data_IF_050572659191
#
_entry.id   IF_050572659191
#
_cell.length_a   1.000
_cell.length_b   1.000
_cell.length_c   1.000
_cell.angle_alpha   90.00
_cell.angle_beta   90.00
_cell.angle_gamma   90.00
#
_symmetry.space_group_name_H-M   'P 1'
#
loop_
_entity.id
_entity.type
_entity.pdbx_description
1 polymer ?
#
# COMPACT_ATOMS: atom_id res chain seq x y z
N UNK A 1 -8.51 3.16 30.73
CA UNK A 1 -8.58 4.97 31.16
C UNK A 1 -7.86 4.73 32.71
N UNK A 2 -6.95 4.03 32.31
CA UNK A 2 -5.69 3.38 33.54
C UNK A 2 -4.33 4.72 34.12
N UNK A 3 -3.86 4.89 32.73
CA UNK A 3 -2.24 4.82 32.23
C UNK A 3 -1.72 6.12 32.49
N UNK A 4 -2.19 7.00 33.24
CA UNK A 4 -2.20 8.50 33.66
C UNK A 4 -1.78 8.22 35.00
N UNK A 5 -1.91 7.63 35.68
CA UNK A 5 -2.13 7.54 37.57
C UNK A 5 -0.68 7.75 37.67
N UNK A 6 0.45 7.44 37.32
CA UNK A 6 2.02 7.30 38.02
C UNK A 6 3.02 8.02 37.41
N UNK A 7 1.94 9.67 36.75
CA UNK A 7 2.98 10.12 35.91
C UNK A 7 3.26 11.43 37.22
N UNK A 8 4.42 11.09 37.42
CA UNK A 8 5.29 12.79 38.38
C UNK A 8 5.84 13.45 37.62
N UNK A 9 5.06 14.57 37.53
CA UNK A 9 5.33 15.55 36.53
C UNK A 9 6.52 16.43 37.55
N UNK A 10 7.72 16.96 36.67
CA UNK A 10 8.94 17.57 37.44
C UNK A 10 9.48 18.68 35.97
N UNK A 11 10.38 19.58 36.90
CA UNK A 11 10.23 20.98 36.39
C UNK A 11 11.68 20.65 34.98
N UNK A 12 11.81 19.28 34.75
CA UNK A 12 12.77 19.55 33.81
C UNK A 12 12.36 19.48 32.28
N UNK A 13 13.16 19.82 31.15
CA UNK A 13 12.56 19.76 29.88
C UNK A 13 12.02 18.67 29.05
N UNK A 14 10.96 18.67 28.40
CA UNK A 14 10.03 17.65 27.76
C UNK A 14 10.83 16.88 27.19
N UNK A 15 10.78 15.52 27.08
CA UNK A 15 11.51 14.91 26.01
C UNK A 15 10.55 13.73 25.46
N UNK A 16 10.50 13.32 24.13
CA UNK A 16 10.09 12.01 23.48
C UNK A 16 10.79 10.69 23.92
N UNK A 17 9.77 9.63 24.76
CA UNK A 17 10.20 8.59 24.90
C UNK A 17 9.69 7.46 24.02
N UNK A 18 10.66 6.73 23.64
CA UNK A 18 9.71 5.24 23.04
C UNK A 18 9.35 4.56 23.82
N UNK A 19 8.54 4.07 23.52
CA UNK A 19 8.42 3.20 25.02
C UNK A 19 8.50 1.34 24.14
N UNK A 20 8.50 1.38 22.88
CA UNK A 20 8.64 0.24 21.97
C UNK A 20 9.92 -0.78 22.08
N UNK A 21 11.11 -0.05 23.07
CA UNK A 21 12.14 -1.39 23.09
C UNK A 21 12.41 -0.58 24.99
N UNK A 22 12.81 -1.33 25.30
CA UNK A 22 13.09 -1.45 26.92
C UNK A 22 14.63 -1.52 27.29
N UNK A 23 15.44 -1.84 26.42
CA UNK A 23 16.85 -2.65 26.21
C UNK A 23 17.58 -1.35 25.89
N UNK A 24 17.00 -0.13 25.80
CA UNK A 24 17.54 1.05 25.34
C UNK A 24 18.60 1.36 24.18
N UNK A 25 18.16 0.56 23.32
CA UNK A 25 18.41 0.69 21.34
C UNK A 25 17.79 2.01 20.94
N UNK A 26 19.04 2.58 20.13
CA UNK A 26 18.36 3.91 19.59
C UNK A 26 16.77 3.76 19.07
N UNK A 27 16.05 4.75 19.01
CA UNK A 27 15.06 4.60 18.79
C UNK A 27 14.44 4.50 17.31
N UNK A 28 15.87 5.07 16.38
CA UNK A 28 15.72 4.73 15.12
C UNK A 28 15.84 3.12 14.94
N UNK A 29 16.79 2.33 15.03
CA UNK A 29 16.75 0.82 15.51
C UNK A 29 15.48 0.05 16.10
N UNK A 30 14.76 0.48 16.83
CA UNK A 30 13.50 -0.23 17.39
C UNK A 30 12.63 -0.04 16.33
N UNK A 31 11.94 1.38 15.63
CA UNK A 31 11.08 2.04 15.31
C UNK A 31 11.38 1.03 13.71
N UNK A 32 12.17 0.99 13.33
CA UNK A 32 12.62 0.26 12.20
C UNK A 32 12.51 -1.37 12.42
N UNK A 33 12.75 -1.92 13.28
CA UNK A 33 12.16 -3.56 13.50
C UNK A 33 10.91 -3.69 13.76
N UNK A 34 10.40 -2.62 14.49
CA UNK A 34 8.96 -3.04 14.61
C UNK A 34 8.01 -2.89 12.86
N UNK A 35 8.39 -1.64 12.40
CA UNK A 35 8.55 -1.63 10.89
C UNK A 35 8.57 -2.64 9.99
N UNK A 36 9.63 -3.93 10.35
CA UNK A 36 10.04 -4.44 9.64
C UNK A 36 9.59 -5.51 9.47
N UNK A 37 8.89 -6.11 11.02
CA UNK A 37 8.46 -7.42 11.38
C UNK A 37 6.49 -6.85 10.49
N UNK A 38 6.18 -5.86 10.65
CA UNK A 38 5.01 -5.38 10.54
C UNK A 38 4.43 -5.84 8.96
N UNK A 39 5.47 -5.10 7.72
CA UNK A 39 5.44 -4.76 6.46
C UNK A 39 5.96 -6.38 5.74
N UNK A 40 7.11 -7.66 6.76
CA UNK A 40 7.25 -9.04 5.97
C UNK A 40 5.73 -9.62 6.12
N UNK A 41 4.65 -9.58 7.15
CA UNK A 41 3.23 -9.86 7.46
C UNK A 41 2.41 -9.75 5.86
N UNK A 42 3.04 -8.23 4.76
CA UNK A 42 1.81 -7.82 4.04
C UNK A 42 2.44 -8.36 2.69
N UNK A 43 2.32 -9.76 2.21
CA UNK A 43 2.61 -10.29 1.20
C UNK A 43 4.33 -10.22 0.24
N UNK A 44 4.36 -11.78 0.88
CA UNK A 44 5.91 -12.22 0.06
C UNK A 44 5.44 -12.92 -1.15
N UNK A 45 4.70 -12.39 -1.85
CA UNK A 45 4.60 -12.59 -3.61
C UNK A 45 5.57 -12.25 -3.94
N UNK A 46 6.56 -12.53 -4.25
CA UNK A 46 7.50 -12.14 -5.92
C UNK A 46 7.16 -13.01 -6.76
N UNK A 47 6.77 -11.87 -7.62
CA UNK A 47 6.58 -12.02 -8.86
C UNK A 47 8.17 -12.42 -9.65
N UNK A 48 8.03 -13.56 -9.98
CA UNK A 48 8.91 -13.64 -11.10
C UNK A 48 9.16 -13.05 -12.17
N UNK A 49 10.50 -12.39 -12.36
CA UNK A 49 10.52 -11.38 -13.51
C UNK A 49 10.41 -12.07 -15.45
N UNK A 50 9.48 -11.89 -15.93
CA UNK A 50 10.01 -12.71 -16.91
C UNK A 50 10.88 -11.49 -18.29
N UNK A 51 11.84 -12.37 -18.46
CA UNK A 51 12.74 -11.80 -19.74
C UNK A 51 12.60 -11.35 -21.02
N UNK A 52 11.63 -12.42 -21.23
CA UNK A 52 10.72 -11.98 -22.32
C UNK A 52 10.01 -11.22 -22.54
N UNK A 53 9.26 -9.97 -21.57
CA UNK A 53 8.43 -8.97 -21.95
C UNK A 53 9.43 -7.63 -21.48
N UNK A 54 9.17 -6.72 -21.68
CA UNK A 54 9.59 -5.13 -21.43
C UNK A 54 9.71 -5.18 -20.11
N UNK A 55 10.67 -4.74 -19.55
CA UNK A 55 10.74 -4.25 -17.97
C UNK A 55 9.03 -3.68 -17.03
N UNK A 56 8.93 -2.50 -18.03
CA UNK A 56 7.78 -2.36 -17.89
C UNK A 56 6.16 -3.19 -17.90
N UNK A 57 6.56 -3.99 -18.32
CA UNK A 57 4.88 -5.07 -18.32
C UNK A 57 5.38 -5.96 -17.19
N UNK A 58 6.24 -6.28 -16.95
CA UNK A 58 6.94 -6.78 -15.62
C UNK A 58 6.23 -5.68 -14.28
N UNK A 59 6.91 -4.47 -14.94
CA UNK A 59 6.25 -3.83 -13.60
C UNK A 59 4.96 -3.82 -13.23
N UNK A 60 4.77 -3.23 -14.09
CA UNK A 60 2.98 -3.53 -14.93
C UNK A 60 1.88 -4.77 -13.71
N UNK A 61 2.70 -5.32 -14.33
CA UNK A 61 1.59 -7.34 -13.50
C UNK A 61 2.30 -7.22 -11.78
N UNK A 62 3.40 -6.57 -11.67
CA UNK A 62 3.59 -6.76 -10.04
C UNK A 62 3.14 -5.62 -9.12
N UNK A 63 2.98 -4.32 -9.93
CA UNK A 63 1.65 -3.78 -9.10
C UNK A 63 0.38 -4.09 -8.94
N UNK A 64 -0.14 -4.89 -10.51
CA UNK A 64 -1.58 -5.47 -10.56
C UNK A 64 -1.47 -6.29 -9.15
N UNK A 65 -0.18 -7.64 -8.87
CA UNK A 65 -0.67 -8.74 -7.82
C UNK A 65 -0.37 -7.94 -6.99
N UNK A 66 -0.01 -6.79 -6.66
CA UNK A 66 0.06 -6.26 -5.15
C UNK A 66 -0.84 -5.16 -5.12
N UNK A 67 -1.97 -5.44 -5.97
CA UNK A 67 -3.20 -4.77 -5.61
C UNK A 67 -3.04 -2.83 -5.58
N UNK A 68 -1.84 -2.69 -6.07
CA UNK A 68 -1.29 -1.46 -6.12
C UNK A 68 -1.39 -0.56 -7.30
N UNK A 69 -2.47 -1.05 -8.25
CA UNK A 69 -2.83 -0.05 -9.33
C UNK A 69 -3.44 0.88 -9.16
N UNK A 70 -3.69 1.76 -9.40
CA UNK A 70 -4.64 3.37 -8.80
C UNK A 70 -5.84 3.01 -9.70
N UNK A 71 -6.92 2.26 -9.91
CA UNK A 71 -8.11 2.22 -10.04
C UNK A 71 -8.87 2.99 -9.67
N UNK A 72 -10.26 3.13 -10.23
CA UNK A 72 -11.10 3.80 -9.48
C UNK A 72 -11.43 3.41 -8.08
N UNK A 73 -11.83 2.03 -8.49
CA UNK A 73 -12.43 1.38 -6.93
C UNK A 73 -10.92 1.29 -6.05
N UNK A 74 -10.40 1.17 -6.11
CA UNK A 74 -8.98 1.20 -5.12
C UNK A 74 -8.27 2.76 -4.49
N UNK A 75 -9.06 3.75 -5.42
CA UNK A 75 -8.46 5.17 -4.82
C UNK A 75 -10.05 5.52 -3.80
N UNK A 76 -11.24 5.27 -4.26
CA UNK A 76 -12.20 5.40 -3.22
C UNK A 76 -11.94 4.85 -2.53
N UNK A 77 -11.64 3.14 -2.21
CA UNK A 77 -10.96 2.02 -0.44
C UNK A 77 -10.38 3.28 0.14
N UNK A 78 -9.55 4.17 -0.55
CA UNK A 78 -8.45 5.55 0.17
C UNK A 78 -9.66 6.47 0.72
N UNK A 79 -10.19 6.61 -0.15
CA UNK A 79 -11.08 7.74 0.41
C UNK A 79 -10.58 9.30 -0.69
N UNK A 80 -9.80 8.57 -1.40
CA UNK A 80 -9.91 9.97 -2.83
C UNK A 80 -10.95 9.73 -3.22
N UNK A 81 -11.43 11.00 -3.96
CA UNK A 81 -12.61 11.26 -4.37
C UNK A 81 -11.94 10.98 -6.34
N UNK A 82 -12.90 10.08 -6.41
CA UNK A 82 -12.51 9.77 -7.81
C UNK A 82 -14.04 10.19 -8.96
N UNK A 83 -14.22 11.05 -9.49
CA UNK A 83 -15.31 11.47 -9.88
C UNK A 83 -16.76 10.53 -10.12
N UNK A 84 -17.22 9.89 -10.90
CA UNK A 84 -18.64 9.02 -10.60
C UNK A 84 -17.98 7.40 -10.18
N UNK A 85 -16.24 7.51 -10.61
CA UNK A 85 -16.34 5.89 -9.92
C UNK A 85 -16.11 5.07 -11.62
N UNK A 86 -16.61 5.61 -12.29
CA UNK A 86 -16.52 4.89 -13.61
C UNK A 86 -15.37 4.95 -14.30
N UNK A 87 -15.23 4.23 -15.21
CA UNK A 87 -14.16 3.64 -15.93
C UNK A 87 -14.00 4.29 -16.80
N UNK A 88 -13.03 5.75 -17.04
CA UNK A 88 -13.02 6.27 -18.00
C UNK A 88 -12.90 6.14 -19.51
N UNK A 89 -13.04 4.60 -20.11
CA UNK A 89 -12.89 4.19 -20.76
C UNK A 89 -14.90 3.62 -21.43
N UNK A 90 -15.23 3.17 -20.81
CA UNK A 90 -16.84 2.60 -21.16
C UNK A 90 -17.11 3.25 -20.42
N UNK A 91 -17.34 4.30 -19.39
CA UNK A 91 -18.29 4.63 -18.39
C UNK A 91 -19.23 4.11 -17.64
N UNK A 92 -18.93 2.80 -17.06
CA UNK A 92 -20.27 2.24 -16.97
C UNK A 92 -19.64 0.83 -15.94
N UNK A 93 -18.30 0.85 -15.75
CA UNK A 93 -17.64 -0.35 -15.05
C UNK A 93 -17.02 0.37 -13.91
N UNK A 94 -16.72 -0.12 -12.95
CA UNK A 94 -15.86 0.55 -12.40
C UNK A 94 -14.25 0.02 -11.95
N UNK A 95 -13.90 -1.35 -13.08
CA UNK A 95 -12.59 -1.78 -13.17
C UNK A 95 -12.56 -1.32 -14.73
N UNK A 96 -11.37 -0.90 -14.92
CA UNK A 96 -10.78 -0.92 -16.08
C UNK A 96 -10.50 -1.99 -16.84
N UNK A 97 -9.46 -2.85 -16.33
CA UNK A 97 -9.12 -4.27 -16.74
C UNK A 97 -9.83 -5.18 -17.01
N UNK A 98 -10.22 -5.95 -16.58
CA UNK A 98 -11.29 -7.36 -16.45
C UNK A 98 -12.53 -6.86 -16.59
N UNK A 99 -13.21 -5.85 -16.43
CA UNK A 99 -14.89 -5.85 -16.74
C UNK A 99 -15.18 -4.88 -18.01
N UNK A 100 -13.99 -4.12 -18.48
CA UNK A 100 -14.32 -3.01 -19.58
C UNK A 100 -14.21 -3.27 -20.39
N UNK A 101 -15.58 -3.59 -21.23
CA UNK A 101 -15.61 -4.04 -22.53
C UNK A 101 -14.41 -3.69 -23.54
N UNK A 102 -14.10 -2.00 -23.29
CA UNK A 102 -13.40 -1.74 -24.21
C UNK A 102 -11.95 -2.10 -23.92
N UNK A 103 -11.51 -2.15 -23.16
CA UNK A 103 -9.92 -3.25 -22.72
C UNK A 103 -10.11 -4.76 -23.15
N UNK A 104 -11.19 -5.23 -22.87
CA UNK A 104 -11.36 -6.45 -23.76
C UNK A 104 -11.14 -6.52 -25.09
N UNK A 105 -11.76 -5.69 -25.56
CA UNK A 105 -11.59 -5.32 -27.34
C UNK A 105 -9.87 -5.61 -27.35
N UNK A 106 -9.32 -4.37 -26.80
CA UNK A 106 -8.32 -4.22 -26.84
C UNK A 106 -7.30 -5.37 -26.54
N UNK A 107 -7.76 -6.19 -25.44
CA UNK A 107 -6.41 -7.23 -25.28
C UNK A 107 -6.69 -8.20 -26.45
N UNK A 108 -8.29 -8.18 -27.06
CA UNK A 108 -8.35 -9.24 -27.86
C UNK A 108 -7.43 -9.00 -29.34
N UNK A 109 -7.08 -7.73 -29.37
CA UNK A 109 -6.71 -7.34 -30.55
C UNK A 109 -4.93 -7.49 -30.19
N UNK A 110 -4.48 -7.48 -29.13
CA UNK A 110 -2.58 -7.82 -29.05
C UNK A 110 -2.56 -9.15 -28.86
N UNK A 111 -3.55 -10.41 -28.78
CA UNK A 111 -3.16 -11.19 -28.85
C UNK A 111 -3.59 -11.88 -30.12
#
# INVERSE_FOLDING_TARGET
MSDLSSVCLSNREDGWRWLGDSTGSSFVKSVKFVLSEATVNRASYVLNWNKWVPSKCNFFVWKAVMYRIPTADALSKRGIVVADGLCPLCKSEADLFTSCYIAVIMWQKVL
#
